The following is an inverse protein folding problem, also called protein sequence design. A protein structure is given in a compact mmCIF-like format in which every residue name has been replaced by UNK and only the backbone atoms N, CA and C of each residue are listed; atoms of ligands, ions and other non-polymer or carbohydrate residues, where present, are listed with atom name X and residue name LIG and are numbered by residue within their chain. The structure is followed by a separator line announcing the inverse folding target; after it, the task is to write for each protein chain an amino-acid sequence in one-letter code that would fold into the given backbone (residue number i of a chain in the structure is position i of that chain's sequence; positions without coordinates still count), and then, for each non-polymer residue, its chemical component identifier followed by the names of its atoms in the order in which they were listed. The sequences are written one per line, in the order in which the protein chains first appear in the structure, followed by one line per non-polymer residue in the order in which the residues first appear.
data_IF_292066646757
#
_entry.id   IF_292066646757
#
_cell.length_a   1.000
_cell.length_b   1.000
_cell.length_c   1.000
_cell.angle_alpha   90.00
_cell.angle_beta   90.00
_cell.angle_gamma   90.00
#
_symmetry.space_group_name_H-M   'P 1'
#
loop_
_entity.id
_entity.type
_entity.pdbx_description
1 polymer ?
#
# COMPACT_ATOMS: atom_id res chain seq x y z
N UNK A 1 -7.07 35.05 44.63
CA UNK A 1 -6.97 35.83 43.10
C UNK A 1 -8.24 36.98 43.04
N UNK A 2 -8.43 37.23 44.28
CA UNK A 2 -8.95 38.55 44.45
C UNK A 2 -8.23 39.26 45.98
N UNK A 3 -8.24 40.83 45.85
CA UNK A 3 -7.63 41.71 47.21
C UNK A 3 -9.58 42.47 47.36
N UNK A 4 -9.61 42.72 48.77
CA UNK A 4 -11.05 43.52 49.31
C UNK A 4 -10.37 44.38 50.40
N UNK A 5 -11.12 45.50 50.55
CA UNK A 5 -10.44 47.10 51.11
C UNK A 5 -11.87 47.56 51.73
N UNK A 6 -11.66 47.95 52.83
CA UNK A 6 -12.94 48.40 53.54
C UNK A 6 -13.29 49.69 53.41
N UNK A 7 -14.01 50.14 52.24
CA UNK A 7 -14.50 51.66 52.00
C UNK A 7 -15.78 52.13 52.76
N UNK A 8 -16.01 53.69 53.60
CA UNK A 8 -17.28 53.48 54.08
C UNK A 8 -18.02 52.61 54.73
N UNK A 9 -17.19 51.32 55.38
CA UNK A 9 -17.99 50.34 56.10
C UNK A 9 -18.50 49.28 55.47
N UNK A 10 -18.13 49.22 53.85
CA UNK A 10 -18.75 48.50 53.01
C UNK A 10 -17.33 47.65 52.28
N UNK A 11 -17.41 46.47 52.34
CA UNK A 11 -16.35 45.59 51.64
C UNK A 11 -16.45 45.75 50.31
N UNK A 12 -15.31 46.57 49.80
CA UNK A 12 -14.96 46.42 47.92
C UNK A 12 -13.75 45.49 47.59
N UNK A 13 -14.43 44.56 47.13
CA UNK A 13 -13.27 43.50 46.32
C UNK A 13 -12.95 43.75 44.97
N UNK A 14 -11.74 43.68 44.71
CA UNK A 14 -11.54 43.21 42.82
C UNK A 14 -10.79 42.37 42.86
N UNK A 15 -10.37 41.89 41.68
CA UNK A 15 -9.37 40.61 41.28
C UNK A 15 -8.28 41.63 41.24
N UNK A 16 -6.87 40.48 41.45
CA UNK A 16 -5.48 40.81 41.28
C UNK A 16 -5.01 40.72 40.04
N UNK A 17 -4.16 41.62 39.85
CA UNK A 17 -3.98 41.73 38.22
C UNK A 17 -3.45 40.29 37.47
N UNK A 18 -4.03 40.50 35.89
CA UNK A 18 -3.98 38.81 35.78
C UNK A 18 -5.09 37.95 36.14
N UNK A 19 -5.80 38.61 36.93
CA UNK A 19 -7.19 37.66 37.42
C UNK A 19 -8.28 38.29 36.44
N UNK A 20 -9.41 37.55 36.03
CA UNK A 20 -10.74 38.10 35.20
C UNK A 20 -11.74 37.40 36.33
N UNK A 21 -13.19 38.48 35.91
CA UNK A 21 -14.26 37.63 36.88
C UNK A 21 -14.95 38.76 38.05
N UNK A 22 -15.50 38.46 38.68
CA UNK A 22 -16.37 39.14 39.69
C UNK A 22 -15.36 38.52 41.18
N UNK A 23 -14.92 38.80 42.43
CA UNK A 23 -14.40 38.28 43.68
C UNK A 23 -15.99 37.87 44.15
N UNK A 24 -15.49 36.79 44.78
CA UNK A 24 -14.29 36.09 45.18
C UNK A 24 -13.97 35.35 44.02
N UNK A 25 -14.42 35.02 43.18
CA UNK A 25 -14.16 33.90 41.89
C UNK A 25 -13.54 34.64 40.83
N UNK A 26 -12.20 35.46 41.26
CA UNK A 26 -11.66 35.65 40.46
C UNK A 26 -10.63 34.08 39.27
N UNK A 27 -10.29 34.29 37.96
CA UNK A 27 -9.95 33.18 37.38
C UNK A 27 -9.22 33.40 36.79
N UNK A 28 -7.69 32.81 36.52
CA UNK A 28 -6.93 33.63 35.16
C UNK A 28 -7.39 33.64 34.14
N UNK A 29 -6.76 33.89 32.68
CA UNK A 29 -7.25 34.30 31.42
C UNK A 29 -7.76 32.84 31.22
N UNK A 30 -6.82 31.52 31.46
CA UNK A 30 -7.06 30.24 30.60
C UNK A 30 -6.69 28.98 31.76
N UNK A 31 -6.94 28.20 31.98
CA UNK A 31 -6.46 26.94 33.03
C UNK A 31 -5.95 25.49 32.20
N UNK A 32 -6.88 25.60 30.98
CA UNK A 32 -6.77 24.56 29.55
C UNK A 32 -6.73 25.37 28.30
N UNK A 33 -6.49 24.85 27.50
CA UNK A 33 -6.03 25.56 26.10
C UNK A 33 -7.26 25.52 24.98
N UNK A 34 -8.64 24.99 25.51
CA UNK A 34 -9.37 24.36 24.70
C UNK A 34 -10.13 25.91 25.58
N UNK A 35 -9.96 26.49 26.38
CA UNK A 35 -10.22 28.39 26.53
C UNK A 35 -9.72 28.98 25.84
N UNK A 36 -8.80 28.97 24.96
CA UNK A 36 -8.24 29.74 24.19
C UNK A 36 -8.65 29.66 22.72
N UNK A 37 -8.13 30.66 21.95
CA UNK A 37 -8.59 30.37 20.72
C UNK A 37 -7.92 28.95 19.59
N UNK A 38 -7.72 29.17 18.73
CA UNK A 38 -7.87 27.47 18.51
C UNK A 38 -5.79 27.69 17.47
N UNK A 39 -5.64 29.30 17.59
CA UNK A 39 -4.17 29.73 17.27
C UNK A 39 -3.63 29.83 18.61
N UNK A 40 -3.88 29.48 19.78
CA UNK A 40 -3.24 29.63 21.27
C UNK A 40 -3.09 28.46 21.86
N UNK A 41 -2.55 28.34 23.14
CA UNK A 41 -2.35 27.53 24.00
C UNK A 41 -2.09 28.14 25.47
N UNK A 42 -2.51 27.50 26.42
CA UNK A 42 -3.08 27.67 27.86
C UNK A 42 -1.28 27.57 28.20
N UNK A 43 -0.72 28.25 28.94
CA UNK A 43 0.98 28.80 29.33
C UNK A 43 0.92 29.62 30.14
N UNK A 44 1.25 28.95 31.52
CA UNK A 44 1.35 30.17 32.66
C UNK A 44 -0.09 30.73 32.92
N UNK A 45 -1.21 30.63 32.89
CA UNK A 45 -2.24 30.60 32.96
C UNK A 45 -2.91 32.12 32.27
N UNK A 46 -1.91 32.24 30.91
CA UNK A 46 -2.60 32.85 29.55
C UNK A 46 -2.52 31.98 28.32
N UNK A 47 -3.11 33.07 27.63
CA UNK A 47 -3.59 32.56 25.82
C UNK A 47 -2.48 32.87 25.16
N UNK A 48 -1.52 32.07 25.16
CA UNK A 48 -0.29 32.39 24.33
C UNK A 48 0.05 31.45 22.93
N UNK A 49 0.44 32.31 21.95
CA UNK A 49 0.82 31.56 20.92
C UNK A 49 2.19 30.76 21.03
N UNK A 50 1.70 29.31 20.60
CA UNK A 50 3.32 28.22 20.64
C UNK A 50 4.18 28.28 18.99
N UNK A 51 3.74 29.21 18.32
CA UNK A 51 5.00 29.87 17.79
C UNK A 51 5.53 30.81 17.86
N UNK A 52 6.71 31.06 17.41
CA UNK A 52 7.68 30.16 16.74
C UNK A 52 7.84 28.68 17.31
N UNK A 53 8.30 29.10 18.91
CA UNK A 53 9.08 27.87 19.88
C UNK A 53 7.76 27.06 19.97
N UNK A 54 7.84 26.27 19.64
CA UNK A 54 9.21 24.98 19.49
C UNK A 54 9.88 24.57 18.11
N UNK A 55 9.67 25.42 17.53
CA UNK A 55 9.97 24.93 16.03
C UNK A 55 11.40 25.73 15.89
N UNK A 56 12.02 24.80 14.55
CA UNK A 56 13.51 24.56 14.69
C UNK A 56 13.90 26.08 13.29
N UNK A 57 14.62 26.29 13.24
CA UNK A 57 15.53 27.08 12.14
C UNK A 57 14.82 26.73 10.87
N UNK A 58 15.00 27.51 10.09
CA UNK A 58 14.09 27.95 8.83
C UNK A 58 12.72 26.88 8.20
N UNK A 59 11.96 27.42 9.69
CA UNK A 59 10.57 26.19 9.33
C UNK A 59 9.96 27.61 9.07
N UNK A 60 8.64 27.29 8.41
CA UNK A 60 7.42 27.79 8.73
C UNK A 60 6.65 27.35 9.81
N UNK A 61 5.87 28.01 10.66
CA UNK A 61 5.22 27.29 12.36
C UNK A 61 3.96 27.34 11.97
N UNK A 62 2.66 26.92 12.14
CA UNK A 62 1.38 26.88 12.00
C UNK A 62 0.63 26.45 13.33
N UNK A 63 -0.20 27.40 13.43
CA UNK A 63 -1.26 26.11 15.01
C UNK A 63 -2.09 25.77 14.65
N UNK A 64 -2.40 24.48 14.68
CA UNK A 64 -3.25 23.50 14.73
C UNK A 64 -3.95 22.75 16.00
N UNK A 65 -5.02 23.52 16.43
CA UNK A 65 -6.09 22.84 17.95
C UNK A 65 -5.00 23.16 18.42
N UNK A 66 -4.89 24.39 18.85
CA UNK A 66 -3.40 24.80 19.93
C UNK A 66 -2.69 24.26 20.13
N UNK A 67 -1.97 22.98 18.86
CA UNK A 67 -0.55 22.70 18.42
C UNK A 67 0.18 23.35 17.69
N UNK A 68 1.63 23.73 17.66
CA UNK A 68 2.52 24.00 16.96
C UNK A 68 3.08 23.00 15.65
N UNK A 69 2.72 22.83 14.32
CA UNK A 69 2.71 22.43 13.32
C UNK A 69 3.98 23.24 12.26
N UNK A 70 5.19 22.34 12.77
CA UNK A 70 6.77 22.87 11.83
C UNK A 70 6.77 22.47 11.03
N UNK A 71 6.66 23.39 9.73
CA UNK A 71 7.44 22.68 8.23
C UNK A 71 8.70 23.26 7.86
N UNK A 72 9.43 22.46 7.11
CA UNK A 72 10.87 23.56 6.83
C UNK A 72 10.32 24.16 5.73
N UNK A 73 10.84 25.20 5.63
CA UNK A 73 10.84 26.05 4.38
C UNK A 73 10.81 25.48 2.79
N UNK A 74 10.01 26.39 1.59
CA UNK A 74 10.32 26.32 0.31
C UNK A 74 11.76 25.85 0.29
N UNK A 75 12.48 24.95 -0.73
CA UNK A 75 13.96 24.69 -0.83
C UNK A 75 14.79 24.85 0.85
N UNK A 76 13.93 24.16 1.99
CA UNK A 76 14.85 23.29 2.96
C UNK A 76 14.65 21.96 3.07
N UNK A 77 15.45 21.42 3.85
CA UNK A 77 15.04 20.14 4.21
C UNK A 77 15.41 19.71 5.32
N UNK A 78 15.62 18.86 6.15
CA UNK A 78 15.97 18.16 7.48
C UNK A 78 14.45 18.33 8.61
N UNK A 79 15.08 18.44 10.07
CA UNK A 79 14.13 18.36 10.85
C UNK A 79 13.57 19.49 11.49
N UNK A 80 12.30 19.47 10.66
CA UNK A 80 11.78 21.22 11.73
C UNK A 80 11.24 21.10 13.30
N UNK A 81 11.29 20.53 13.74
CA UNK A 81 11.76 20.79 15.16
C UNK A 81 12.91 21.53 15.81
N UNK A 82 14.69 21.02 14.90
CA UNK A 82 15.62 21.34 15.66
C UNK A 82 16.19 22.81 14.49
N UNK A 83 16.43 21.94 13.28
CA UNK A 83 16.74 22.50 12.40
C UNK A 83 16.83 22.39 10.93
N UNK A 84 16.10 23.28 9.75
CA UNK A 84 16.23 22.76 8.43
C UNK A 84 17.41 23.45 7.60
N UNK A 85 17.86 23.06 6.65
CA UNK A 85 19.14 23.44 5.66
C UNK A 85 18.58 23.28 4.74
N UNK A 86 19.20 24.19 3.93
CA UNK A 86 19.45 24.08 2.39
C UNK A 86 19.21 23.13 1.59
N UNK A 87 18.49 23.10 0.82
CA UNK A 87 18.68 21.67 -0.42
C UNK A 87 20.34 22.31 -1.48
N UNK A 88 21.22 21.89 -1.20
CA UNK A 88 22.55 21.58 -1.69
C UNK A 88 22.20 20.86 -2.87
N UNK A 89 21.53 19.98 -2.85
CA UNK A 89 21.95 19.09 -4.13
C UNK A 89 21.07 19.85 -5.26
N UNK A 90 21.54 19.79 -6.17
CA UNK A 90 20.66 19.86 -7.38
C UNK A 90 19.85 18.86 -7.13
N UNK A 91 18.06 18.69 -7.48
CA UNK A 91 17.65 17.89 -7.89
C UNK A 91 18.43 16.95 -9.08
N UNK A 92 19.42 15.64 -8.58
CA UNK A 92 20.28 15.58 -9.28
C UNK A 92 18.93 13.98 -9.44
N UNK A 93 18.78 13.77 -10.83
CA UNK A 93 18.07 12.34 -10.98
C UNK A 93 18.58 11.26 -10.47
N UNK A 94 17.32 10.70 -9.68
CA UNK A 94 18.11 9.73 -9.04
C UNK A 94 19.07 8.67 -9.79
N UNK A 95 19.86 8.14 -9.86
CA UNK A 95 20.60 7.64 -10.78
C UNK A 95 19.69 6.57 -11.10
N UNK A 96 19.48 6.60 -12.47
CA UNK A 96 18.30 5.56 -12.93
C UNK A 96 18.77 4.09 -13.08
N UNK A 97 18.67 3.80 -11.55
CA UNK A 97 18.55 2.36 -11.05
C UNK A 97 17.68 1.73 -12.20
N UNK A 98 17.79 0.41 -12.54
CA UNK A 98 16.54 0.01 -13.47
C UNK A 98 15.84 -0.41 -12.17
N UNK A 99 14.19 -0.11 -12.35
CA UNK A 99 12.74 -0.22 -11.89
C UNK A 99 12.48 -1.35 -11.55
N UNK A 100 13.37 -2.57 -12.62
CA UNK A 100 12.74 -3.81 -12.83
C UNK A 100 13.88 -4.71 -11.96
N UNK A 101 15.03 -3.87 -11.34
CA UNK A 101 16.14 -4.66 -10.39
C UNK A 101 16.02 -4.28 -9.15
N UNK A 102 15.42 -5.20 -7.93
CA UNK A 102 15.12 -6.52 -8.60
C UNK A 102 13.52 -6.24 -8.59
N UNK A 103 12.71 -6.90 -9.36
CA UNK A 103 11.95 -7.22 -10.14
C UNK A 103 10.33 -6.82 -9.67
N UNK A 104 9.86 -5.97 -9.57
CA UNK A 104 8.37 -5.24 -8.65
C UNK A 104 7.31 -6.80 -9.37
N UNK A 105 7.01 -7.15 -10.46
CA UNK A 105 6.29 -7.84 -10.92
C UNK A 105 5.39 -9.00 -10.67
N UNK A 106 5.91 -9.59 -9.74
CA UNK A 106 5.89 -11.40 -9.44
C UNK A 106 6.23 -12.27 -10.11
N UNK A 107 5.83 -13.40 -9.53
CA UNK A 107 6.26 -14.57 -10.46
C UNK A 107 5.04 -14.87 -12.22
N UNK A 108 6.08 -15.50 -12.99
CA UNK A 108 5.16 -16.02 -14.29
C UNK A 108 4.99 -14.35 -15.12
N UNK A 109 5.90 -13.37 -14.78
CA UNK A 109 5.57 -12.19 -15.02
C UNK A 109 6.98 -11.13 -15.62
N UNK A 110 6.73 -10.45 -16.62
CA UNK A 110 7.88 -9.14 -17.25
C UNK A 110 7.98 -8.15 -16.72
N UNK A 111 8.82 -7.76 -16.45
CA UNK A 111 8.80 -6.10 -16.14
C UNK A 111 9.64 -5.71 -17.16
N UNK A 112 9.13 -4.84 -17.76
CA UNK A 112 10.14 -3.27 -18.71
C UNK A 112 10.01 -1.96 -18.17
N UNK A 113 10.99 -1.15 -18.18
CA UNK A 113 11.32 -0.43 -17.71
C UNK A 113 10.49 0.81 -18.91
N UNK A 114 9.76 1.53 -18.39
CA UNK A 114 9.20 2.82 -19.36
C UNK A 114 9.43 3.94 -18.66
N UNK A 115 10.39 4.79 -19.17
CA UNK A 115 11.28 5.65 -18.42
C UNK A 115 11.39 6.25 -16.99
N UNK A 116 11.91 5.35 -16.31
CA UNK A 116 12.42 4.97 -14.61
C UNK A 116 10.73 4.44 -14.34
N UNK A 117 9.79 4.39 -14.83
CA UNK A 117 8.66 3.35 -14.17
C UNK A 117 9.01 1.75 -14.55
N UNK A 118 8.11 0.99 -13.46
CA UNK A 118 8.33 -0.69 -14.17
C UNK A 118 6.75 -0.68 -14.59
N UNK A 119 7.00 -1.47 -15.74
CA UNK A 119 5.62 -1.81 -16.19
C UNK A 119 5.52 -3.92 -16.43
N UNK A 120 3.99 -4.11 -15.64
CA UNK A 120 4.65 -5.36 -15.50
C UNK A 120 3.36 -5.74 -16.55
N UNK A 121 3.81 -7.29 -16.88
CA UNK A 121 3.17 -8.04 -18.10
C UNK A 121 2.95 -9.52 -17.46
N UNK A 122 1.95 -10.47 -17.30
CA UNK A 122 2.48 -12.12 -18.03
C UNK A 122 3.15 -12.44 -18.84
N UNK A 123 3.88 -13.06 -18.89
CA UNK A 123 4.90 -14.44 -19.54
C UNK A 123 3.72 -15.15 -20.57
N UNK A 124 4.05 -15.38 -21.89
CA UNK A 124 3.36 -15.87 -22.48
C UNK A 124 3.28 -16.93 -22.37
N UNK A 125 1.72 -17.98 -22.22
CA UNK A 125 1.05 -18.81 -21.52
C UNK A 125 0.41 -18.61 -20.30
N UNK A 126 0.93 -17.34 -19.47
CA UNK A 126 0.19 -17.04 -17.98
C UNK A 126 -1.12 -16.14 -18.44
N UNK A 127 -1.99 -16.02 -17.51
CA UNK A 127 -3.36 -15.58 -18.15
C UNK A 127 -3.38 -14.49 -16.79
N UNK A 128 -4.28 -13.27 -16.50
CA UNK A 128 -4.48 -12.67 -15.33
C UNK A 128 -3.11 -11.26 -15.61
N UNK A 129 -3.89 -10.15 -14.26
CA UNK A 129 -2.76 -8.96 -13.91
C UNK A 129 -1.64 -9.58 -12.88
N UNK A 130 -0.46 -8.94 -13.40
CA UNK A 130 0.58 -8.94 -12.65
C UNK A 130 0.19 -7.84 -11.00
N UNK A 131 0.91 -8.69 -10.06
CA UNK A 131 1.64 -9.85 -9.88
C UNK A 131 0.99 -11.17 -9.75
N UNK A 132 -0.03 -11.10 -9.83
CA UNK A 132 -0.97 -12.74 -10.36
C UNK A 132 -0.82 -13.19 -11.49
N UNK A 133 -0.02 -13.51 -12.23
CA UNK A 133 0.37 -14.18 -13.42
C UNK A 133 -0.29 -15.94 -12.88
N UNK A 134 -1.04 -16.25 -13.74
CA UNK A 134 -1.62 -17.77 -13.68
C UNK A 134 -1.56 -18.42 -14.79
N UNK A 135 -1.63 -19.71 -14.76
CA UNK A 135 -1.29 -20.75 -15.76
C UNK A 135 -2.57 -20.83 -16.16
N UNK A 136 -2.80 -21.51 -17.48
CA UNK A 136 -4.11 -21.87 -18.10
C UNK A 136 -4.75 -22.37 -17.04
N UNK A 137 -3.86 -23.97 -16.98
CA UNK A 137 -4.13 -25.11 -15.79
C UNK A 137 -3.46 -25.38 -14.63
N UNK A 138 -3.78 -25.83 -13.42
CA UNK A 138 -2.92 -26.88 -12.80
C UNK A 138 -3.18 -28.08 -12.39
N UNK A 139 -4.44 -28.63 -13.22
CA UNK A 139 -5.09 -29.74 -12.49
C UNK A 139 -5.86 -29.74 -13.94
N UNK A 140 -5.88 -31.10 -14.29
CA UNK A 140 -6.88 -31.82 -15.54
C UNK A 140 -8.45 -31.19 -15.48
N UNK A 141 -9.12 -30.83 -13.50
CA UNK A 141 -10.46 -29.91 -13.91
C UNK A 141 -10.45 -29.21 -14.40
N UNK A 142 -9.54 -28.49 -14.20
CA UNK A 142 -9.40 -26.51 -15.07
C UNK A 142 -9.79 -26.70 -16.23
N UNK A 143 -9.55 -27.90 -16.92
CA UNK A 143 -9.85 -28.05 -18.05
C UNK A 143 -11.06 -28.30 -18.64
N UNK A 144 -11.48 -28.25 -20.31
CA UNK A 144 -12.75 -29.15 -20.37
C UNK A 144 -12.42 -30.65 -20.35
N UNK A 145 -14.15 -31.27 -20.34
CA UNK A 145 -13.65 -32.72 -19.96
C UNK A 145 -13.02 -33.49 -21.30
N UNK A 146 -12.62 -33.15 -22.13
CA UNK A 146 -12.16 -33.47 -23.76
C UNK A 146 -10.70 -33.07 -23.57
N UNK A 147 -10.24 -32.20 -22.85
CA UNK A 147 -8.90 -32.18 -22.63
C UNK A 147 -7.87 -32.23 -21.31
N UNK A 148 -6.99 -32.37 -21.09
CA UNK A 148 -5.77 -33.07 -20.20
C UNK A 148 -4.90 -31.50 -19.69
N UNK A 149 -4.80 -31.15 -18.60
CA UNK A 149 -3.53 -30.46 -18.15
C UNK A 149 -2.09 -31.17 -18.26
N UNK A 150 -1.29 -30.70 -19.40
CA UNK A 150 -0.35 -31.01 -20.06
C UNK A 150 0.77 -29.55 -20.21
N UNK A 151 1.88 -30.04 -19.52
CA UNK A 151 2.31 -28.46 -18.78
C UNK A 151 1.71 -26.90 -19.00
N UNK A 152 0.93 -27.21 -18.21
CA UNK A 152 0.22 -26.14 -17.74
C UNK A 152 -0.60 -25.35 -18.86
N UNK A 153 -1.25 -26.04 -19.29
CA UNK A 153 -1.86 -25.69 -20.93
C UNK A 153 -2.90 -27.11 -21.33
N UNK A 154 -4.16 -26.27 -21.44
CA UNK A 154 -5.32 -27.54 -21.64
C UNK A 154 -4.92 -27.89 -23.72
N UNK A 155 -4.96 -29.17 -23.46
CA UNK A 155 -4.77 -29.81 -24.72
C UNK A 155 -4.74 -31.31 -24.87
N UNK A 156 -5.68 -31.38 -26.09
CA UNK A 156 -5.88 -32.96 -26.56
C UNK A 156 -5.22 -34.20 -26.26
N UNK A 157 -5.13 -34.63 -24.80
CA UNK A 157 -4.49 -35.79 -24.79
C UNK A 157 -4.66 -37.03 -25.67
N UNK A 158 -5.37 -36.62 -26.73
CA UNK A 158 -5.03 -38.23 -27.85
C UNK A 158 -3.21 -37.75 -28.89
N UNK A 159 -3.63 -36.20 -29.06
CA UNK A 159 -1.77 -36.49 -29.92
C UNK A 159 -0.80 -36.74 -29.30
N UNK A 160 -0.72 -37.95 -29.85
CA UNK A 160 0.80 -38.80 -30.16
C UNK A 160 0.55 -40.01 -28.74
N UNK A 161 -0.75 -40.03 -28.11
CA UNK A 161 -0.49 -41.08 -27.28
C UNK A 161 -1.21 -42.61 -27.58
N UNK A 162 -1.62 -42.44 -28.90
CA UNK A 162 -2.15 -43.78 -29.42
C UNK A 162 -1.28 -44.43 -30.36
N UNK A 163 -1.13 -46.04 -30.51
CA UNK A 163 -0.83 -46.44 -31.16
C UNK A 163 -1.24 -46.50 -32.73
N UNK A 164 -0.61 -47.05 -33.64
CA UNK A 164 -1.58 -47.33 -34.99
C UNK A 164 -2.21 -48.29 -34.73
N UNK A 165 -3.68 -47.96 -35.76
CA UNK A 165 -4.58 -48.94 -35.43
C UNK A 165 -5.35 -48.77 -34.02
N UNK A 166 -5.26 -47.30 -33.10
CA UNK A 166 -6.47 -47.33 -32.44
C UNK A 166 -6.94 -46.05 -32.37
N UNK A 167 -8.34 -46.17 -32.29
CA UNK A 167 -9.64 -44.92 -31.98
C UNK A 167 -9.04 -44.10 -30.89
N UNK A 168 -8.36 -42.86 -30.99
CA UNK A 168 -8.33 -42.50 -29.77
C UNK A 168 -9.40 -41.50 -29.64
N UNK A 169 -9.96 -41.68 -28.12
CA UNK A 169 -11.21 -40.73 -27.91
C UNK A 169 -10.76 -40.25 -25.91
N UNK A 170 -11.10 -39.17 -25.40
CA UNK A 170 -11.02 -38.57 -24.59
C UNK A 170 -12.05 -38.64 -23.31
N UNK A 171 -11.42 -39.72 -22.01
CA UNK A 171 -12.37 -39.95 -21.77
C UNK A 171 -11.81 -39.57 -19.47
N UNK A 172 -11.93 -38.53 -19.67
CA UNK A 172 -12.06 -37.96 -18.15
C UNK A 172 -10.54 -37.38 -17.96
N UNK A 173 -10.22 -36.36 -18.82
CA UNK A 173 -8.92 -36.23 -19.12
C UNK A 173 -7.85 -37.01 -20.05
N UNK A 174 -8.35 -38.30 -19.82
CA UNK A 174 -7.33 -39.46 -20.17
C UNK A 174 -7.47 -40.07 -21.20
N UNK A 175 -6.32 -39.97 -22.22
CA UNK A 175 -6.78 -40.86 -23.90
C UNK A 175 -7.04 -42.49 -23.13
N UNK A 176 -7.81 -42.82 -23.97
CA UNK A 176 -8.48 -43.65 -24.26
C UNK A 176 -7.87 -44.39 -25.43
N UNK A 177 -7.20 -45.28 -25.45
CA UNK A 177 -6.89 -45.90 -26.82
C UNK A 177 -7.39 -47.28 -27.47
N UNK A 178 -8.46 -47.77 -27.36
CA UNK A 178 -9.17 -48.90 -27.74
C UNK A 178 -8.81 -49.24 -29.59
N UNK A 179 -8.44 -50.66 -29.75
CA UNK A 179 -8.45 -51.25 -31.07
C UNK A 179 -9.22 -51.01 -31.73
N UNK A 180 -9.50 -50.97 -33.22
CA UNK A 180 -10.13 -51.25 -34.11
C UNK A 180 -11.65 -52.59 -33.78
N UNK A 181 -12.52 -52.56 -33.98
CA UNK A 181 -13.01 -53.88 -34.10
C UNK A 181 -12.52 -55.10 -35.22
N UNK A 182 -11.89 -56.35 -34.38
CA UNK A 182 -10.94 -57.14 -35.16
C UNK A 182 -9.64 -57.10 -34.70
N UNK A 183 -9.10 -56.36 -34.05
CA UNK A 183 -8.09 -56.09 -33.56
C UNK A 183 -7.63 -56.70 -31.93
N UNK A 184 -6.90 -57.52 -31.57
CA UNK A 184 -6.78 -58.10 -30.15
C UNK A 184 -5.38 -57.15 -29.41
N UNK A 185 -5.21 -56.76 -28.53
CA UNK A 185 -3.70 -56.37 -27.73
C UNK A 185 -4.01 -55.32 -26.75
N UNK A 186 -2.38 -54.60 -26.29
CA UNK A 186 -2.32 -53.36 -25.47
C UNK A 186 -2.00 -52.62 -26.67
N UNK A 187 -2.94 -51.86 -26.65
CA UNK A 187 -2.53 -50.34 -27.71
C UNK A 187 -1.06 -49.32 -28.00
N UNK A 188 -0.23 -50.00 -27.22
CA UNK A 188 1.23 -49.91 -27.11
C UNK A 188 2.05 -50.48 -27.61
N UNK A 189 2.89 -51.04 -28.44
CA UNK A 189 2.80 -49.80 -29.35
C UNK A 189 2.06 -49.57 -30.60
N UNK A 190 1.53 -50.53 -30.98
CA UNK A 190 0.27 -50.93 -31.75
C UNK A 190 -0.66 -52.12 -31.47
N UNK A 191 -1.47 -51.79 -32.08
CA UNK A 191 -2.96 -53.01 -32.23
C UNK A 191 -2.50 -54.03 -33.53
N UNK A 192 -2.17 -55.40 -33.44
CA UNK A 192 -1.98 -56.25 -34.15
C UNK A 192 -3.52 -56.57 -35.01
N UNK A 193 -3.26 -56.74 -36.07
CA UNK A 193 -4.05 -57.24 -36.96
C UNK A 193 -4.42 -58.66 -36.90
N UNK A 194 -5.77 -59.36 -36.59
CA UNK A 194 -6.49 -60.88 -36.50
C UNK A 194 -6.16 -61.02 -37.88
N UNK A 195 -4.75 -61.79 -38.68
CA UNK A 195 -4.74 -62.19 -39.47
C UNK A 195 -5.15 -63.75 -39.37
N UNK A 196 -6.75 -64.17 -39.93
CA UNK A 196 -7.01 -65.27 -40.02
C UNK A 196 -6.25 -66.12 -40.98
#
# INVERSE_FOLDING_TARGET
NSQCKVTNGQSVCSCLPEYRGSPPNCRPECVVSTECSTDKTCKNQKCVSPCPRPCGQNTDCKVINHSPICTCKLKYTGDPFSNCYKITVPISAVPETDPCVPSPCGFNAQCQNLRGVPSCSCLPGFEGSPPNCRPECTINEDCASNLACINQKCTDPCKGSCGINANCHVQNHVAVCPCYEGSTGNSFPQCPNNSK
#
